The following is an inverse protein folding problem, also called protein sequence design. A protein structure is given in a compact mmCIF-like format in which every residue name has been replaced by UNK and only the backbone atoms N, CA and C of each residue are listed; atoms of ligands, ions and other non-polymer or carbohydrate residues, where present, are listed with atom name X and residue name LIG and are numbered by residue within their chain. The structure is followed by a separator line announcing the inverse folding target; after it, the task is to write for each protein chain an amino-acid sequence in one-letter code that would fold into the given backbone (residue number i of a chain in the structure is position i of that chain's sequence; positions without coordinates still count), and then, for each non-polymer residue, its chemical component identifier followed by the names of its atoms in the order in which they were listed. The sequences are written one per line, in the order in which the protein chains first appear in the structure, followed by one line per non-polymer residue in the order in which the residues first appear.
data_IF_341975373347
#
_entry.id   IF_341975373347
#
_cell.length_a   1.000
_cell.length_b   1.000
_cell.length_c   1.000
_cell.angle_alpha   90.00
_cell.angle_beta   90.00
_cell.angle_gamma   90.00
#
_symmetry.space_group_name_H-M   'P 1'
#
loop_
_entity.id
_entity.type
_entity.pdbx_description
1 polymer ?
#
# COMPACT_ATOMS: atom_id res chain seq x y z
N UNK A 1 32.59 29.25 42.04
CA UNK A 1 31.16 28.56 41.71
C UNK A 1 30.69 29.48 40.46
N UNK A 2 30.28 30.22 39.73
CA UNK A 2 30.44 30.33 38.31
C UNK A 2 31.11 29.80 37.01
N UNK A 3 32.59 29.58 37.13
CA UNK A 3 33.23 29.30 36.21
C UNK A 3 33.52 27.75 36.17
N UNK A 4 32.37 26.75 37.20
CA UNK A 4 32.51 25.45 37.37
C UNK A 4 31.40 24.67 37.06
N UNK A 5 30.22 25.75 37.05
CA UNK A 5 28.97 25.50 36.13
C UNK A 5 29.10 25.97 34.67
N UNK A 6 29.96 26.21 34.12
CA UNK A 6 30.35 26.81 32.99
C UNK A 6 31.01 24.98 32.41
N UNK A 7 32.22 24.95 33.02
CA UNK A 7 32.57 23.59 32.91
C UNK A 7 32.11 22.67 32.65
N UNK A 8 31.04 22.39 33.34
CA UNK A 8 30.09 21.43 33.63
C UNK A 8 28.98 20.95 32.08
N UNK A 9 28.70 22.29 32.29
CA UNK A 9 27.71 22.67 30.94
C UNK A 9 28.66 22.30 29.62
N UNK A 10 29.94 22.29 29.61
CA UNK A 10 30.73 22.10 28.63
C UNK A 10 30.70 20.77 27.98
N UNK A 11 31.07 20.07 29.49
CA UNK A 11 31.31 18.72 29.41
C UNK A 11 30.06 17.98 29.20
N UNK A 12 29.00 18.33 29.82
CA UNK A 12 27.38 17.89 29.30
C UNK A 12 26.97 17.74 27.53
N UNK A 13 27.80 18.94 26.89
CA UNK A 13 27.55 19.22 25.48
C UNK A 13 28.51 18.28 24.76
N UNK A 14 29.60 18.40 25.58
CA UNK A 14 30.69 17.44 24.53
C UNK A 14 30.11 15.94 24.58
N UNK A 15 29.63 15.07 25.37
CA UNK A 15 29.39 13.62 25.80
C UNK A 15 28.53 13.15 25.03
N UNK A 16 27.45 13.62 23.93
CA UNK A 16 26.84 12.90 22.76
C UNK A 16 27.25 12.88 21.89
N UNK A 17 27.76 11.37 22.01
CA UNK A 17 28.45 10.74 20.54
C UNK A 17 27.63 10.81 19.90
N UNK A 18 27.03 11.21 18.86
CA UNK A 18 26.26 11.39 17.45
C UNK A 18 25.99 9.80 16.86
N UNK A 19 25.48 8.93 17.35
CA UNK A 19 24.57 7.45 16.41
C UNK A 19 23.64 7.83 15.46
N UNK A 20 24.50 7.88 14.63
CA UNK A 20 23.21 8.06 13.42
C UNK A 20 22.55 6.70 13.66
N UNK A 21 21.60 5.99 14.08
CA UNK A 21 20.61 5.27 14.12
C UNK A 21 19.86 6.04 13.25
N UNK A 22 18.81 5.37 12.23
CA UNK A 22 18.02 5.39 11.18
C UNK A 22 16.65 5.58 12.25
N UNK A 23 16.06 6.94 12.54
CA UNK A 23 14.63 6.64 13.06
C UNK A 23 13.81 6.30 12.03
N UNK A 24 13.77 5.30 12.14
CA UNK A 24 12.45 4.66 11.04
C UNK A 24 11.43 5.39 11.12
N UNK A 25 10.13 5.18 9.82
CA UNK A 25 9.20 6.44 9.79
C UNK A 25 8.38 6.69 10.75
N UNK A 26 8.36 8.07 10.89
CA UNK A 26 7.24 8.58 11.96
C UNK A 26 5.74 8.49 11.82
N UNK A 27 5.82 7.75 10.65
CA UNK A 27 3.69 7.80 10.45
C UNK A 27 4.52 6.18 9.03
N UNK A 28 4.06 5.32 9.73
CA UNK A 28 3.34 4.20 8.30
C UNK A 28 2.04 3.62 8.36
N UNK A 29 1.24 3.78 6.81
CA UNK A 29 0.29 3.47 7.13
C UNK A 29 -0.17 1.98 6.79
N UNK A 30 -1.07 1.71 7.55
CA UNK A 30 -1.77 -0.04 7.13
C UNK A 30 -3.35 0.52 6.89
N UNK A 31 -3.58 -0.58 6.55
CA UNK A 31 -4.89 -0.77 5.36
C UNK A 31 -6.34 -1.60 5.97
N UNK A 32 -7.09 -0.81 5.99
CA UNK A 32 -8.17 -1.53 6.71
C UNK A 32 -8.34 -3.01 6.19
N UNK A 33 -8.86 -3.74 6.73
CA UNK A 33 -9.73 -4.82 5.85
C UNK A 33 -11.05 -5.46 5.61
N UNK A 34 -12.20 -6.06 5.93
CA UNK A 34 -13.16 -6.33 5.90
C UNK A 34 -13.94 -7.54 5.65
N UNK A 35 -15.25 -7.54 6.28
CA UNK A 35 -15.95 -8.88 6.51
C UNK A 35 -16.01 -9.32 5.01
N UNK A 36 -16.96 -10.52 4.92
CA UNK A 36 -17.42 -11.47 4.37
C UNK A 36 -18.79 -10.87 3.59
N UNK A 37 -19.08 -10.60 2.26
CA UNK A 37 -20.09 -10.61 1.28
C UNK A 37 -20.57 -11.56 0.26
N UNK A 38 -21.64 -11.74 0.04
CA UNK A 38 -22.29 -12.35 -0.97
C UNK A 38 -22.33 -11.56 -2.33
N UNK A 39 -21.81 -12.16 -3.10
CA UNK A 39 -21.63 -11.32 -5.07
C UNK A 39 -23.08 -11.01 -4.93
N UNK A 40 -23.78 -12.01 -4.82
CA UNK A 40 -25.51 -11.87 -4.93
C UNK A 40 -25.79 -11.59 -3.57
N UNK A 41 -26.68 -9.90 -4.08
CA UNK A 41 -27.28 -9.37 -3.23
C UNK A 41 -28.40 -9.38 -2.75
N UNK A 42 -28.87 -11.01 -3.22
CA UNK A 42 -30.21 -11.41 -2.91
C UNK A 42 -29.74 -13.44 -2.24
N UNK A 43 -29.16 -13.20 -1.39
CA UNK A 43 -28.57 -15.00 -0.98
C UNK A 43 -29.27 -15.44 0.25
N UNK A 44 -30.42 -16.42 0.16
CA UNK A 44 -31.07 -16.90 1.19
C UNK A 44 -30.18 -16.90 2.48
N UNK A 45 -29.25 -16.82 2.54
CA UNK A 45 -27.77 -17.73 3.55
C UNK A 45 -28.07 -16.77 4.82
N UNK A 46 -27.66 -17.03 5.79
CA UNK A 46 -27.98 -16.36 6.82
C UNK A 46 -26.41 -16.37 7.66
N UNK A 47 -26.37 -15.40 8.31
CA UNK A 47 -24.95 -15.38 9.63
C UNK A 47 -25.86 -15.47 11.10
N UNK A 48 -25.35 -16.71 11.98
CA UNK A 48 -25.45 -17.01 13.24
C UNK A 48 -24.92 -16.04 13.74
N UNK A 49 -23.64 -16.03 13.71
CA UNK A 49 -22.63 -15.49 14.48
C UNK A 49 -21.19 -15.19 13.42
N UNK A 50 -20.49 -14.12 13.81
CA UNK A 50 -18.96 -14.38 13.81
C UNK A 50 -18.08 -14.01 14.77
N UNK A 51 -16.85 -14.73 14.94
CA UNK A 51 -16.15 -14.80 15.24
C UNK A 51 -14.70 -13.88 14.92
N UNK A 52 -14.54 -12.93 14.97
CA UNK A 52 -13.65 -12.30 14.60
C UNK A 52 -12.22 -11.87 15.62
N UNK A 53 -10.89 -12.43 15.33
CA UNK A 53 -9.92 -12.85 16.00
C UNK A 53 -8.39 -12.20 15.39
N UNK A 54 -7.92 -11.42 16.04
CA UNK A 54 -6.69 -10.49 15.61
C UNK A 54 -5.53 -11.24 16.77
N UNK A 55 -4.83 -11.87 15.95
CA UNK A 55 -3.48 -12.15 16.94
C UNK A 55 -2.40 -11.88 16.77
N UNK A 56 -1.77 -10.99 17.56
CA UNK A 56 -0.41 -10.50 17.40
C UNK A 56 0.67 -11.44 18.15
N UNK A 57 0.43 -12.83 18.26
CA UNK A 57 1.76 -13.71 18.92
C UNK A 57 2.80 -13.93 17.90
N UNK A 58 2.56 -14.33 17.05
CA UNK A 58 3.37 -14.57 15.99
C UNK A 58 4.02 -14.08 15.08
N UNK A 59 3.50 -12.48 15.55
CA UNK A 59 4.21 -11.22 14.90
C UNK A 59 5.68 -11.18 14.17
N UNK A 60 6.29 -11.55 13.07
CA UNK A 60 7.24 -10.85 12.74
C UNK A 60 7.26 -9.61 12.39
N UNK A 61 8.67 -8.77 13.26
CA UNK A 61 8.65 -7.39 13.43
C UNK A 61 9.60 -6.65 11.80
N UNK A 62 9.28 -7.99 11.12
CA UNK A 62 10.34 -6.95 9.89
C UNK A 62 10.06 -6.32 8.92
N UNK A 63 8.68 -5.41 9.32
CA UNK A 63 8.01 -4.31 8.37
C UNK A 63 7.88 -3.25 9.75
N UNK A 64 8.10 -1.86 9.15
CA UNK A 64 8.24 -0.89 10.44
C UNK A 64 7.19 -0.95 11.02
N UNK A 65 5.92 -1.62 10.80
CA UNK A 65 4.71 -1.86 11.90
C UNK A 65 4.30 -3.30 12.63
N UNK A 66 3.41 -3.56 13.35
CA UNK A 66 3.08 -4.42 13.80
C UNK A 66 1.96 -5.06 12.74
N UNK A 67 2.33 -6.54 12.89
CA UNK A 67 1.30 -7.70 11.98
C UNK A 67 0.51 -8.00 12.70
N UNK A 68 -0.77 -8.62 12.41
CA UNK A 68 -2.09 -9.62 13.11
C UNK A 68 -2.00 -10.22 12.21
N UNK A 69 -2.09 -11.68 12.69
CA UNK A 69 -2.87 -12.73 12.01
C UNK A 69 -3.92 -12.85 12.43
N UNK A 70 -5.21 -12.22 11.03
CA UNK A 70 -6.51 -12.35 11.02
C UNK A 70 -7.58 -12.95 11.22
N UNK A 71 -8.47 -13.89 11.99
CA UNK A 71 -8.84 -14.82 11.52
C UNK A 71 -11.03 -14.64 11.75
N UNK A 72 -11.48 -14.13 10.40
CA UNK A 72 -12.90 -13.85 10.50
C UNK A 72 -13.81 -15.82 10.34
N UNK A 73 -14.16 -15.64 11.34
CA UNK A 73 -15.41 -17.02 11.38
C UNK A 73 -16.36 -16.93 11.49
N UNK A 74 -17.38 -17.58 10.82
CA UNK A 74 -18.81 -17.64 10.38
C UNK A 74 -19.20 -18.58 10.80
N UNK A 75 -20.37 -18.67 11.19
CA UNK A 75 -21.59 -19.97 11.18
C UNK A 75 -22.74 -19.45 10.42
N UNK A 76 -22.86 -20.00 9.30
CA UNK A 76 -23.68 -19.62 8.31
C UNK A 76 -24.72 -20.75 7.75
N UNK A 77 -26.41 -20.26 7.92
CA UNK A 77 -27.23 -21.63 7.45
C UNK A 77 -27.89 -21.00 5.89
N UNK A 78 -27.83 -22.56 5.04
CA UNK A 78 -29.01 -22.32 4.57
C UNK A 78 -30.12 -22.37 5.08
N UNK A 79 -31.37 -21.59 5.23
CA UNK A 79 -33.12 -22.17 5.58
C UNK A 79 -33.46 -22.84 4.52
N UNK A 80 -33.02 -22.75 3.09
CA UNK A 80 -34.12 -23.69 1.93
C UNK A 80 -33.86 -24.66 2.12
N UNK A 81 -34.97 -25.64 1.36
CA UNK A 81 -34.69 -26.89 1.30
C UNK A 81 -34.62 -27.80 -0.38
N UNK A 82 -33.65 -26.14 -0.73
CA UNK A 82 -32.35 -26.24 -1.69
C UNK A 82 -31.02 -26.20 -1.64
N UNK A 83 -30.08 -27.13 -2.51
CA UNK A 83 -28.57 -26.71 -2.70
C UNK A 83 -28.53 -25.36 -3.26
N UNK A 84 -27.33 -24.38 -2.32
CA UNK A 84 -26.81 -23.35 -2.37
C UNK A 84 -25.52 -23.04 -3.17
N UNK A 85 -25.48 -22.78 -4.29
CA UNK A 85 -23.83 -22.52 -4.47
C UNK A 85 -23.72 -20.86 -4.24
N UNK A 86 -23.11 -20.40 -3.12
CA UNK A 86 -22.80 -18.95 -3.33
C UNK A 86 -21.46 -18.44 -3.43
N UNK A 87 -21.28 -17.61 -4.30
CA UNK A 87 -19.98 -16.70 -4.60
C UNK A 87 -20.00 -15.97 -3.87
N UNK A 88 -18.66 -16.00 -2.49
CA UNK A 88 -18.37 -15.28 -1.95
C UNK A 88 -17.52 -14.15 -1.99
N UNK A 89 -17.30 -12.76 -1.62
CA UNK A 89 -16.30 -11.67 -1.80
C UNK A 89 -15.72 -11.25 -0.77
N UNK A 90 -14.58 -11.54 0.04
CA UNK A 90 -13.71 -10.91 1.07
C UNK A 90 -12.78 -9.87 0.25
N UNK A 91 -13.04 -8.64 0.98
CA UNK A 91 -12.41 -7.28 0.50
C UNK A 91 -11.28 -6.95 1.43
N UNK A 92 -10.40 -6.43 1.20
CA UNK A 92 -9.37 -5.42 1.84
C UNK A 92 -8.66 -5.00 1.21
N UNK A 93 -7.92 -3.86 1.63
CA UNK A 93 -6.63 -2.66 0.84
C UNK A 93 -5.23 -3.26 1.19
N UNK A 94 -4.71 -3.28 -0.02
CA UNK A 94 -3.56 -3.55 -0.17
C UNK A 94 -3.10 -2.92 -1.78
N UNK A 95 -1.09 -3.44 -1.51
CA UNK A 95 -0.62 -3.81 -2.74
C UNK A 95 -0.50 -4.86 -3.05
N UNK A 96 -0.32 -5.23 -4.36
CA UNK A 96 -0.51 -6.53 -4.98
C UNK A 96 0.98 -7.31 -4.91
N UNK A 97 2.03 -6.40 -4.31
CA UNK A 97 3.69 -7.29 -4.28
C UNK A 97 3.62 -7.64 -2.79
N UNK A 98 2.66 -6.90 -1.85
CA UNK A 98 2.75 -7.05 -0.56
C UNK A 98 1.73 -8.54 -0.64
N UNK A 99 1.02 -8.86 -1.01
CA UNK A 99 0.34 -10.20 -0.56
C UNK A 99 0.86 -11.33 -0.49
N UNK A 100 0.70 -12.22 0.16
CA UNK A 100 1.36 -13.43 1.12
C UNK A 100 0.08 -14.18 0.97
N UNK A 101 0.38 -14.94 -0.07
CA UNK A 101 -0.26 -16.08 -0.36
C UNK A 101 -0.31 -17.03 0.50
N UNK A 102 0.80 -17.62 0.73
CA UNK A 102 0.74 -18.40 2.33
C UNK A 102 0.20 -18.68 3.44
N UNK A 103 -0.23 -17.00 3.44
CA UNK A 103 -1.06 -16.61 5.00
C UNK A 103 -2.37 -16.40 4.64
N UNK A 104 -2.94 -16.59 3.61
CA UNK A 104 -4.52 -16.42 3.39
C UNK A 104 -4.67 -17.79 3.00
N UNK A 105 -5.60 -18.08 3.80
CA UNK A 105 -6.41 -19.11 3.67
C UNK A 105 -7.90 -19.08 4.09
N UNK A 106 -8.49 -19.88 3.54
CA UNK A 106 -10.26 -20.26 2.96
C UNK A 106 -10.29 -21.64 3.47
N UNK A 107 -11.35 -21.58 4.16
CA UNK A 107 -11.96 -22.77 4.55
C UNK A 107 -13.70 -23.19 4.62
N UNK A 108 -14.38 -23.90 4.22
CA UNK A 108 -15.97 -24.71 4.61
C UNK A 108 -15.40 -26.09 5.59
N UNK A 109 -15.96 -25.87 7.16
CA UNK A 109 -15.88 -26.99 7.67
C UNK A 109 -14.45 -27.53 7.93
N UNK A 110 -13.53 -26.76 8.02
CA UNK A 110 -12.36 -26.67 8.26
C UNK A 110 -11.82 -27.27 6.81
N UNK A 111 -12.44 -27.51 5.87
CA UNK A 111 -11.75 -27.65 4.12
C UNK A 111 -11.67 -26.70 3.77
N UNK A 112 -10.01 -26.29 3.24
CA UNK A 112 -9.58 -25.72 2.36
C UNK A 112 -10.11 -25.44 1.31
N UNK A 113 -10.46 -24.09 0.77
CA UNK A 113 -11.36 -23.97 -0.61
C UNK A 113 -10.60 -22.68 -1.12
N UNK A 114 -10.66 -23.14 -2.67
CA UNK A 114 -9.83 -22.05 -3.64
C UNK A 114 -10.29 -21.09 -3.61
N UNK A 115 -9.63 -20.04 -4.27
CA UNK A 115 -9.88 -18.69 -4.93
C UNK A 115 -9.35 -17.81 -5.46
N UNK A 116 -9.56 -17.09 -6.31
CA UNK A 116 -9.40 -15.84 -7.09
C UNK A 116 -9.15 -14.41 -6.46
N UNK A 117 -8.23 -14.20 -7.02
CA UNK A 117 -8.03 -12.60 -6.71
C UNK A 117 -8.31 -11.63 -7.48
N UNK A 118 -9.25 -10.28 -7.05
CA UNK A 118 -9.73 -9.48 -8.07
C UNK A 118 -9.11 -7.98 -7.63
N UNK A 119 -8.19 -7.82 -8.23
CA UNK A 119 -7.76 -6.09 -8.30
C UNK A 119 -8.39 -5.20 -8.33
N UNK A 120 -9.52 -4.74 -7.66
CA UNK A 120 -10.62 -3.43 -7.56
C UNK A 120 -9.61 -1.71 -8.08
N UNK A 121 -10.23 -1.09 -7.47
CA UNK A 121 -9.66 0.17 -7.96
C UNK A 121 -9.34 0.64 -6.98
N UNK A 122 -8.24 1.54 -7.03
CA UNK A 122 -6.93 2.38 -6.51
C UNK A 122 -7.99 3.07 -5.21
N UNK A 123 -7.47 3.33 -4.40
CA UNK A 123 -7.88 4.12 -3.10
C UNK A 123 -7.14 4.91 -2.88
N UNK A 124 -7.74 6.24 -3.32
CA UNK A 124 -6.99 7.24 -2.82
C UNK A 124 -5.71 7.39 -2.29
N UNK A 125 -4.71 7.07 -3.75
CA UNK A 125 -3.24 6.91 -3.50
C UNK A 125 -2.70 8.49 -3.05
N UNK A 126 -2.33 8.85 -1.65
CA UNK A 126 -1.77 9.92 -0.61
C UNK A 126 -0.23 9.52 -0.99
N UNK A 127 -0.06 10.34 -1.88
CA UNK A 127 1.64 11.14 -1.48
C UNK A 127 1.73 12.29 -0.83
N UNK A 128 1.47 12.34 0.40
CA UNK A 128 2.30 13.38 1.45
C UNK A 128 1.79 12.43 2.94
N UNK A 129 2.80 12.67 3.42
CA UNK A 129 3.23 12.13 5.32
C UNK A 129 2.03 13.21 6.10
N UNK A 130 1.71 14.37 5.28
CA UNK A 130 1.07 14.94 6.13
C UNK A 130 -0.45 15.77 5.61
N UNK A 131 -1.07 14.93 5.15
CA UNK A 131 -2.21 15.14 4.77
C UNK A 131 -3.10 14.63 5.35
N UNK A 132 -3.95 15.07 6.24
CA UNK A 132 -5.17 14.37 7.02
C UNK A 132 -6.51 13.41 6.49
N UNK A 133 -5.93 11.76 6.61
CA UNK A 133 -7.00 11.19 5.93
C UNK A 133 -8.85 11.67 5.64
N UNK A 134 -8.63 11.83 4.63
CA UNK A 134 -10.44 12.19 3.85
C UNK A 134 -10.91 10.97 4.54
N UNK A 135 -12.14 10.86 4.46
CA UNK A 135 -13.56 10.39 4.51
C UNK A 135 -13.09 9.13 3.98
N UNK A 136 -12.70 7.99 4.12
CA UNK A 136 -12.88 6.55 3.42
C UNK A 136 -14.44 5.69 3.70
N UNK A 137 -15.07 5.77 2.62
CA UNK A 137 -16.10 5.18 2.27
C UNK A 137 -16.24 4.11 1.42
N UNK A 138 -15.77 3.38 1.52
CA UNK A 138 -16.28 2.27 0.96
C UNK A 138 -17.34 1.72 0.76
N UNK A 139 -17.53 2.18 -0.74
CA UNK A 139 -19.03 1.76 -1.32
C UNK A 139 -19.08 0.35 -1.88
N UNK A 140 -19.31 -1.16 -1.33
CA UNK A 140 -19.33 -2.13 -1.72
C UNK A 140 -20.19 -2.16 -3.08
N UNK A 141 -21.16 -1.85 -3.00
CA UNK A 141 -21.90 -1.95 -4.45
C UNK A 141 -20.79 -1.44 -5.37
N UNK A 142 -19.83 -0.68 -5.60
CA UNK A 142 -18.82 -0.66 -6.52
C UNK A 142 -17.75 -1.45 -6.09
N UNK A 143 -17.25 -2.16 -5.06
CA UNK A 143 -16.36 -3.48 -5.00
C UNK A 143 -17.28 -4.52 -5.86
N UNK A 144 -18.12 -4.65 -5.85
CA UNK A 144 -18.71 -6.09 -5.73
C UNK A 144 -18.81 -5.82 -7.41
N UNK A 145 -19.28 -4.73 -7.96
CA UNK A 145 -19.39 -4.29 -9.61
C UNK A 145 -18.00 -4.11 -10.11
N UNK A 146 -16.81 -4.41 -9.81
CA UNK A 146 -15.85 -4.65 -10.09
C UNK A 146 -15.32 -6.22 -10.07
N UNK A 147 -15.89 -6.56 -9.78
CA UNK A 147 -15.30 -8.52 -9.95
C UNK A 147 -16.54 -8.48 -11.00
N UNK A 148 -15.43 -8.95 -12.02
CA UNK A 148 -15.96 -9.42 -13.10
C UNK A 148 -15.14 -10.29 -14.53
N UNK A 149 -14.90 -11.05 -14.96
CA UNK A 149 -14.09 -11.65 -16.10
C UNK A 149 -14.56 -11.30 -17.42
N UNK A 150 -15.57 -10.45 -17.45
CA UNK A 150 -15.57 -9.35 -18.91
C UNK A 150 -13.96 -8.85 -18.63
N UNK A 151 -13.95 -9.05 -20.29
CA UNK A 151 -12.54 -8.12 -20.42
C UNK A 151 -12.69 -6.76 -20.64
N UNK A 152 -11.36 -6.17 -20.29
CA UNK A 152 -11.44 -4.46 -19.98
C UNK A 152 -11.69 -3.65 -21.78
N UNK A 153 -13.06 -3.05 -21.58
CA UNK A 153 -13.19 -1.97 -22.86
C UNK A 153 -12.52 -0.90 -22.77
N UNK A 154 -11.68 -1.19 -23.43
CA UNK A 154 -10.44 0.32 -23.98
C UNK A 154 -11.19 1.15 -24.57
N UNK A 155 -10.65 2.52 -24.02
CA UNK A 155 -11.77 3.68 -25.10
C UNK A 155 -10.10 4.12 -25.73
N UNK A 156 -8.98 3.88 -25.76
CA UNK A 156 -7.72 4.71 -26.79
C UNK A 156 -7.28 3.39 -27.63
N UNK A 157 -7.38 2.85 -27.09
CA UNK A 157 -6.89 1.22 -28.27
C UNK A 157 -8.12 0.33 -28.00
N UNK A 158 -7.68 -0.89 -29.36
CA UNK A 158 -8.49 -2.10 -29.53
C UNK A 158 -7.71 -2.98 -28.30
N UNK A 159 -8.15 -3.63 -27.82
CA UNK A 159 -7.51 -4.71 -26.66
C UNK A 159 -7.15 -6.50 -27.42
N UNK A 160 -7.83 -6.26 -28.75
CA UNK A 160 -7.24 -7.40 -29.88
C UNK A 160 -6.54 -6.58 -30.61
N UNK A 161 -5.89 -5.15 -30.62
CA UNK A 161 -5.39 -4.48 -31.89
C UNK A 161 -4.00 -5.36 -31.87
N UNK A 162 -3.45 -5.44 -33.18
CA UNK A 162 -2.31 -5.91 -33.69
C UNK A 162 -1.30 -4.31 -33.41
N UNK A 163 -0.18 -4.44 -32.85
CA UNK A 163 0.93 -2.89 -32.54
C UNK A 163 2.44 -3.41 -33.55
N UNK A 164 3.07 -2.62 -33.56
CA UNK A 164 4.21 -3.18 -34.13
C UNK A 164 5.59 -2.83 -33.44
N UNK A 165 6.29 -4.15 -33.02
CA UNK A 165 7.19 -3.88 -31.48
C UNK A 165 8.44 -3.49 -32.74
N UNK A 166 9.19 -2.40 -32.18
CA UNK A 166 10.51 -1.90 -32.53
C UNK A 166 11.52 -2.42 -31.17
N UNK A 167 12.17 -3.33 -31.47
CA UNK A 167 13.79 -3.45 -30.60
C UNK A 167 14.63 -3.27 -31.04
N UNK A 168 15.34 -2.33 -30.49
CA UNK A 168 16.68 -1.30 -31.05
C UNK A 168 17.74 -2.08 -29.57
N UNK A 169 18.39 -2.79 -30.78
CA UNK A 169 19.23 -3.29 -29.93
C UNK A 169 20.86 -1.68 -29.78
N UNK A 170 21.18 -1.28 -29.04
CA UNK A 170 22.20 -0.49 -28.59
C UNK A 170 23.65 -1.09 -27.82
N UNK A 171 25.03 -0.51 -28.59
CA UNK A 171 25.87 -1.02 -28.55
C UNK A 171 26.95 -0.12 -28.56
N UNK A 172 27.37 0.75 -27.19
CA UNK A 172 28.38 1.78 -26.84
C UNK A 172 29.97 1.41 -27.37
N UNK A 173 30.82 1.97 -27.99
CA UNK A 173 32.09 1.50 -28.43
C UNK A 173 32.64 2.39 -27.86
N UNK A 174 32.82 2.70 -26.56
CA UNK A 174 33.02 3.18 -25.33
C UNK A 174 32.97 2.56 -24.14
N UNK A 175 33.88 2.66 -23.42
CA UNK A 175 33.82 1.90 -22.07
C UNK A 175 33.19 2.98 -21.20
N UNK A 176 32.60 4.37 -20.76
CA UNK A 176 32.10 5.29 -20.48
C UNK A 176 30.63 4.73 -20.55
N UNK A 177 30.42 4.11 -21.89
CA UNK A 177 29.15 4.36 -22.09
C UNK A 177 28.78 5.91 -22.69
N UNK A 178 26.88 5.65 -23.27
CA UNK A 178 26.19 6.82 -23.91
C UNK A 178 25.55 7.10 -23.48
N UNK A 179 24.57 8.39 -23.41
CA UNK A 179 23.66 8.75 -23.62
C UNK A 179 22.81 8.53 -25.11
N UNK A 180 21.61 8.05 -25.18
CA UNK A 180 20.83 8.07 -26.61
C UNK A 180 19.48 9.04 -26.52
N UNK A 181 19.12 9.22 -27.51
CA UNK A 181 18.03 9.85 -27.59
C UNK A 181 16.91 8.55 -29.63
N UNK A 182 15.84 8.96 -29.26
CA UNK A 182 15.09 8.53 -29.86
C UNK A 182 13.91 9.48 -30.10
N UNK A 183 13.95 10.16 -32.08
CA UNK A 183 13.35 11.38 -31.38
C UNK A 183 12.53 11.10 -32.67
N UNK A 184 10.80 10.94 -32.63
CA UNK A 184 9.83 11.05 -33.63
C UNK A 184 8.39 11.90 -33.47
N UNK A 185 8.10 12.02 -34.21
CA UNK A 185 6.48 12.73 -35.10
C UNK A 185 5.44 11.43 -35.03
N UNK A 186 4.77 11.99 -34.54
CA UNK A 186 3.19 10.91 -34.77
C UNK A 186 1.94 11.83 -34.00
N UNK A 187 0.44 10.95 -34.56
CA UNK A 187 -0.49 11.61 -34.43
C UNK A 187 -1.22 11.17 -33.15
N UNK A 188 -1.13 12.20 -31.65
CA UNK A 188 -1.37 11.47 -30.88
C UNK A 188 -3.14 10.83 -30.33
N UNK A 189 -3.91 11.20 -31.87
CA UNK A 189 -5.14 10.49 -31.81
C UNK A 189 -5.05 9.47 -32.42
N UNK A 190 -4.79 9.22 -33.65
CA UNK A 190 -4.14 7.92 -34.33
C UNK A 190 -3.74 6.97 -33.35
N UNK A 191 -2.47 7.35 -33.21
CA UNK A 191 -1.18 6.63 -33.02
C UNK A 191 -0.96 6.57 -30.98
N UNK A 192 -0.78 5.29 -30.66
CA UNK A 192 -0.37 4.75 -29.49
C UNK A 192 1.17 4.34 -29.26
N UNK A 193 2.05 5.05 -28.13
CA UNK A 193 2.78 4.63 -28.07
C UNK A 193 3.74 4.03 -26.68
N UNK A 194 3.77 2.96 -26.42
CA UNK A 194 4.66 2.80 -25.17
C UNK A 194 6.07 1.80 -25.51
N UNK A 195 6.58 2.38 -24.09
CA UNK A 195 8.20 2.16 -24.19
C UNK A 195 8.62 1.63 -23.29
N UNK A 196 9.47 0.50 -23.96
CA UNK A 196 10.81 -0.26 -22.04
C UNK A 196 12.36 0.41 -22.74
N UNK A 197 12.26 0.22 -21.44
CA UNK A 197 14.01 0.54 -21.08
C UNK A 197 14.64 1.94 -21.68
N UNK A 198 13.71 2.88 -21.41
CA UNK A 198 14.48 3.95 -21.31
C UNK A 198 14.22 4.96 -19.86
N UNK A 199 14.43 6.03 -19.66
CA UNK A 199 15.19 6.68 -18.23
C UNK A 199 14.54 7.88 -18.32
N UNK A 200 13.79 8.55 -19.72
CA UNK A 200 13.36 9.59 -19.80
C UNK A 200 12.54 10.04 -21.05
N UNK A 201 11.70 11.05 -21.38
CA UNK A 201 10.73 11.07 -22.30
C UNK A 201 10.57 12.86 -22.09
N UNK A 202 10.06 13.64 -23.05
CA UNK A 202 9.55 14.56 -23.34
C UNK A 202 8.92 14.79 -24.39
N UNK A 203 7.19 15.53 -24.33
CA UNK A 203 6.67 15.52 -25.33
C UNK A 203 5.80 17.00 -25.33
N UNK A 204 5.96 16.66 -26.92
CA UNK A 204 5.64 18.47 -27.45
C UNK A 204 4.55 18.39 -28.58
N UNK A 205 3.20 18.25 -28.63
CA UNK A 205 2.28 18.06 -29.45
C UNK A 205 1.93 17.46 -30.67
N UNK A 206 2.60 16.00 -30.24
CA UNK A 206 2.64 15.08 -31.60
C UNK A 206 4.23 14.66 -32.23
N UNK A 207 5.15 15.56 -31.17
CA UNK A 207 6.88 15.00 -31.05
C UNK A 207 7.28 14.46 -29.46
N UNK A 208 8.06 13.06 -30.10
CA UNK A 208 8.43 12.64 -28.72
C UNK A 208 9.71 12.53 -28.50
N UNK A 209 10.65 12.54 -27.63
CA UNK A 209 11.83 12.28 -27.72
C UNK A 209 12.26 11.44 -26.45
N UNK A 210 12.34 10.00 -26.52
CA UNK A 210 12.79 9.64 -25.49
C UNK A 210 14.05 9.34 -24.91
N UNK A 211 15.13 9.20 -24.14
CA UNK A 211 15.98 9.08 -23.83
C UNK A 211 16.60 8.36 -22.64
N UNK A 212 17.90 7.37 -23.06
CA UNK A 212 18.65 6.84 -21.72
C UNK A 212 19.85 6.86 -21.67
N UNK A 213 20.34 6.17 -20.63
CA UNK A 213 22.09 6.02 -21.12
C UNK A 213 22.06 4.67 -21.38
N UNK A 214 23.33 4.09 -21.82
CA UNK A 214 23.81 3.07 -22.19
C UNK A 214 25.16 2.72 -21.99
N UNK A 215 25.72 1.85 -21.12
CA UNK A 215 26.62 1.77 -20.64
C UNK A 215 27.52 0.47 -21.05
N UNK A 216 26.38 -0.93 -21.38
CA UNK A 216 26.57 -2.24 -22.39
C UNK A 216 26.01 -2.12 -23.02
N UNK A 217 25.97 -3.16 -23.72
CA UNK A 217 24.91 -3.78 -25.19
C UNK A 217 23.50 -3.67 -23.91
N UNK A 218 22.15 -3.48 -24.59
CA UNK A 218 20.73 -2.85 -23.97
C UNK A 218 19.58 -3.25 -25.36
N UNK A 219 18.69 -3.78 -25.35
CA UNK A 219 17.80 -3.84 -26.18
C UNK A 219 16.75 -2.94 -25.20
N UNK A 220 16.22 -1.89 -25.85
CA UNK A 220 15.10 -0.76 -25.61
C UNK A 220 13.91 -0.91 -27.04
N UNK A 221 12.65 -0.60 -26.34
CA UNK A 221 11.65 -1.12 -27.12
C UNK A 221 10.77 -0.30 -27.23
N UNK A 222 10.11 -0.07 -28.36
CA UNK A 222 9.08 0.98 -28.69
C UNK A 222 7.79 0.23 -29.40
N UNK A 223 6.65 -0.02 -28.67
CA UNK A 223 5.53 -0.74 -29.01
C UNK A 223 4.47 0.47 -29.83
N UNK A 224 3.98 0.45 -31.05
CA UNK A 224 3.44 1.53 -31.51
C UNK A 224 2.01 0.84 -32.20
N UNK A 225 0.91 1.41 -31.40
CA UNK A 225 -0.58 0.63 -31.97
C UNK A 225 -0.90 2.01 -32.56
N UNK A 226 -1.37 2.01 -34.66
CA UNK A 226 -1.95 2.83 -34.97
C UNK A 226 -0.90 2.98 -35.86
N UNK A 227 -1.40 4.44 -36.37
CA UNK A 227 -0.11 4.76 -38.05
C UNK A 227 1.20 4.65 -37.26
N UNK A 228 2.10 4.06 -38.20
CA UNK A 228 3.95 3.89 -37.96
C UNK A 228 4.72 5.55 -37.69
N UNK A 229 5.40 4.72 -37.18
CA UNK A 229 6.71 6.11 -37.01
C UNK A 229 8.31 6.01 -37.96
N UNK A 230 8.15 7.03 -37.84
CA UNK A 230 10.01 7.16 -38.28
C UNK A 230 10.94 7.98 -37.12
N UNK A 231 11.72 7.19 -36.74
CA UNK A 231 12.69 7.31 -35.55
C UNK A 231 14.09 8.08 -35.92
N UNK A 232 14.31 9.05 -35.27
CA UNK A 232 15.92 9.48 -35.72
C UNK A 232 16.48 8.75 -34.38
N UNK A 233 17.71 8.57 -34.55
CA UNK A 233 18.61 8.06 -33.43
C UNK A 233 19.86 8.75 -33.07
N UNK A 234 20.07 9.30 -32.02
CA UNK A 234 21.65 10.15 -31.36
C UNK A 234 21.65 9.46 -30.39
N UNK A 235 23.18 9.78 -30.58
CA UNK A 235 24.64 9.57 -29.30
C UNK A 235 25.12 10.21 -28.67
N UNK A 236 24.95 11.02 -27.60
CA UNK A 236 25.29 12.20 -26.87
C UNK A 236 26.45 11.64 -25.70
N UNK A 237 27.69 12.42 -25.61
CA UNK A 237 28.73 11.86 -23.96
C UNK A 237 27.71 12.27 -23.11
N UNK A 238 28.26 11.09 -22.33
CA UNK A 238 27.73 10.84 -20.67
C UNK A 238 27.69 12.59 -19.72
N UNK A 239 26.99 12.97 -19.40
CA UNK A 239 26.62 13.93 -18.50
C UNK A 239 26.96 15.02 -19.24
N UNK A 240 27.01 14.89 -20.76
CA UNK A 240 26.80 16.82 -21.46
C UNK A 240 25.81 16.74 -22.53
N UNK A 241 24.56 17.10 -21.73
CA UNK A 241 23.36 16.77 -22.63
C UNK A 241 23.70 17.19 -24.34
N UNK A 242 24.68 17.92 -24.51
CA UNK A 242 24.49 18.84 -26.28
C UNK A 242 25.64 18.30 -26.79
N UNK A 243 26.51 17.72 -26.51
CA UNK A 243 27.31 17.30 -27.38
C UNK A 243 27.37 15.59 -27.62
N UNK A 244 26.88 15.84 -29.44
CA UNK A 244 26.71 14.52 -30.24
C UNK A 244 28.20 13.73 -29.81
N UNK A 245 27.74 12.21 -29.98
CA UNK A 245 28.65 11.38 -30.22
C UNK A 245 28.55 9.89 -31.55
N UNK A 246 29.62 9.96 -32.18
CA UNK A 246 29.35 8.08 -33.29
C UNK A 246 29.86 7.41 -32.40
N UNK A 247 30.03 7.10 -31.06
CA UNK A 247 30.78 6.37 -30.51
C UNK A 247 29.37 5.09 -29.45
N UNK A 248 28.74 5.07 -30.87
CA UNK A 248 27.67 3.77 -30.79
C UNK A 248 27.80 3.30 -31.88
N UNK A 249 26.96 2.02 -31.73
CA UNK A 249 26.10 1.29 -33.23
C UNK A 249 24.47 1.03 -32.73
N UNK A 250 23.60 0.91 -34.03
CA UNK A 250 22.40 0.23 -33.24
C UNK A 250 21.88 -0.43 -34.06
N UNK A 251 20.85 -1.96 -34.12
CA UNK A 251 20.60 -2.35 -34.87
C UNK A 251 19.01 -2.29 -34.56
N UNK A 252 18.01 -2.21 -35.48
CA UNK A 252 16.63 -2.30 -35.22
C UNK A 252 15.99 -3.31 -35.77
N UNK A 253 15.15 -4.18 -35.32
CA UNK A 253 14.19 -5.27 -35.75
C UNK A 253 13.02 -4.70 -35.03
N UNK A 254 12.06 -5.42 -36.20
CA UNK A 254 10.47 -5.01 -35.98
C UNK A 254 10.05 -6.39 -36.07
N UNK A 255 8.88 -6.33 -35.48
CA UNK A 255 8.07 -7.65 -35.20
C UNK A 255 6.21 -7.16 -34.85
N UNK A 256 5.09 -7.89 -35.55
CA UNK A 256 4.04 -7.59 -34.97
C UNK A 256 3.57 -8.19 -34.10
N UNK A 257 3.28 -7.85 -32.77
CA UNK A 257 2.36 -8.21 -31.94
C UNK A 257 1.00 -8.11 -31.41
N UNK A 258 0.31 -8.69 -31.02
CA UNK A 258 -1.48 -8.27 -30.67
C UNK A 258 -0.90 -7.27 -29.15
N UNK A 259 -1.33 -6.70 -28.81
CA UNK A 259 -1.53 -5.78 -27.04
C UNK A 259 -1.53 -6.94 -25.93
N UNK A 260 -2.15 -8.10 -26.27
CA UNK A 260 -2.76 -8.91 -24.82
C UNK A 260 -1.20 -10.03 -24.55
N UNK A 261 -0.25 -10.47 -25.87
CA UNK A 261 0.88 -11.13 -25.45
C UNK A 261 1.99 -9.83 -25.27
N UNK A 262 1.81 -8.48 -25.80
CA UNK A 262 2.97 -7.34 -25.62
C UNK A 262 3.06 -7.29 -23.79
N UNK A 263 1.53 -7.29 -23.37
CA UNK A 263 1.85 -6.85 -22.33
C UNK A 263 1.91 -7.80 -21.31
N UNK A 264 1.39 -9.01 -21.28
CA UNK A 264 2.05 -10.29 -20.50
C UNK A 264 3.20 -10.60 -20.75
N UNK A 265 3.98 -10.01 -21.80
CA UNK A 265 5.62 -10.77 -21.88
C UNK A 265 5.83 -9.32 -20.90
N UNK A 266 5.74 -8.20 -21.21
CA UNK A 266 6.17 -7.22 -20.57
C UNK A 266 6.14 -7.41 -18.54
N UNK A 267 4.87 -7.85 -18.04
CA UNK A 267 4.56 -8.09 -16.56
C UNK A 267 5.60 -9.34 -16.15
N UNK A 268 5.31 -10.59 -17.47
CA UNK A 268 6.41 -11.24 -16.48
C UNK A 268 8.08 -11.38 -16.48
N UNK A 269 8.18 -9.93 -17.37
CA UNK A 269 9.86 -9.49 -16.74
C UNK A 269 10.34 -9.13 -15.68
N UNK A 270 9.05 -8.94 -15.05
CA UNK A 270 9.22 -8.00 -13.48
C UNK A 270 8.81 -9.27 -12.27
N UNK A 271 10.23 -9.89 -12.23
CA UNK A 271 9.97 -11.44 -11.24
C UNK A 271 9.88 -11.22 -9.77
N UNK A 272 9.25 -9.84 -9.57
CA UNK A 272 8.99 -9.85 -7.85
C UNK A 272 7.72 -9.85 -7.20
N UNK A 273 6.60 -10.09 -8.39
CA UNK A 273 5.08 -9.65 -7.92
C UNK A 273 4.69 -11.41 -8.48
N UNK A 274 4.42 -11.95 -7.38
CA UNK A 274 3.99 -13.02 -6.96
C UNK A 274 1.92 -13.00 -7.72
N UNK A 275 1.60 -14.15 -8.64
CA UNK A 275 0.49 -13.56 -9.54
C UNK A 275 -0.36 -15.28 -9.26
N UNK A 276 0.05 -15.81 -8.58
CA UNK A 276 -0.39 -17.67 -8.51
C UNK A 276 -1.72 -17.52 -8.29
N UNK A 277 -2.59 -16.25 -7.57
CA UNK A 277 -4.11 -16.52 -7.00
C UNK A 277 -4.78 -15.42 -8.23
N UNK A 278 -4.04 -14.63 -9.31
CA UNK A 278 -4.57 -13.73 -9.89
C UNK A 278 -5.02 -14.55 -11.03
N UNK A 279 -5.76 -14.52 -11.84
CA UNK A 279 -6.03 -14.96 -13.50
C UNK A 279 -5.68 -13.97 -14.42
N UNK A 280 -5.30 -14.69 -15.51
CA UNK A 280 -4.58 -14.05 -16.95
C UNK A 280 -6.01 -12.83 -17.27
N UNK A 281 -6.84 -13.16 -17.04
CA UNK A 281 -7.80 -11.80 -17.30
C UNK A 281 -7.71 -11.12 -16.11
N UNK A 282 -7.99 -11.23 -15.17
CA UNK A 282 -7.98 -9.52 -14.07
C UNK A 282 -6.64 -8.87 -14.24
N UNK A 283 -5.26 -9.85 -14.49
CA UNK A 283 -4.35 -9.52 -14.60
C UNK A 283 -4.40 -8.42 -15.73
N UNK A 284 -4.91 -8.75 -16.89
CA UNK A 284 -4.48 -8.24 -18.39
C UNK A 284 -5.53 -7.04 -17.91
N UNK A 285 -6.57 -7.09 -17.46
CA UNK A 285 -7.47 -5.85 -17.23
C UNK A 285 -6.98 -4.55 -16.53
N UNK A 286 -6.48 -4.97 -15.31
CA UNK A 286 -5.69 -4.32 -14.22
C UNK A 286 -4.39 -3.21 -15.02
N UNK A 287 -3.89 -3.86 -16.08
CA UNK A 287 -3.11 -3.25 -17.30
C UNK A 287 -3.46 -2.64 -18.39
N UNK A 288 -4.59 -3.17 -18.27
CA UNK A 288 -4.88 -2.87 -19.76
C UNK A 288 -5.87 -1.42 -19.34
N UNK A 289 -6.63 -1.30 -18.40
CA UNK A 289 -7.20 0.07 -17.69
C UNK A 289 -6.30 1.39 -17.56
N UNK A 290 -4.80 0.57 -16.91
CA UNK A 290 -3.96 1.54 -16.50
C UNK A 290 -3.03 2.13 -18.17
N UNK A 291 -2.98 1.33 -18.71
CA UNK A 291 -2.67 2.11 -20.26
C UNK A 291 -3.39 2.96 -20.97
N UNK A 292 -5.12 2.45 -20.57
CA UNK A 292 -6.19 3.12 -21.57
C UNK A 292 -6.06 4.34 -20.86
N UNK A 293 -5.76 4.89 -19.62
CA UNK A 293 -5.78 5.91 -18.53
C UNK A 293 -4.63 6.54 -18.91
N UNK A 294 -3.46 6.23 -19.25
CA UNK A 294 -2.20 7.02 -19.59
C UNK A 294 -2.14 7.40 -20.65
N UNK A 295 -2.83 6.75 -21.77
CA UNK A 295 -2.64 6.79 -23.19
C UNK A 295 -3.81 8.37 -23.38
N UNK A 296 -4.80 8.43 -22.47
CA UNK A 296 -5.82 9.54 -22.41
C UNK A 296 -5.30 10.53 -21.53
N UNK A 297 -4.34 10.86 -20.92
CA UNK A 297 -4.05 11.74 -20.04
C UNK A 297 -2.16 11.59 -20.56
N UNK A 298 -1.97 11.24 -21.52
CA UNK A 298 -0.58 11.60 -21.61
C UNK A 298 -0.17 11.56 -23.65
N UNK A 299 -1.07 12.13 -24.06
CA UNK A 299 -0.77 12.43 -25.34
C UNK A 299 -0.50 11.03 -26.18
N UNK A 300 -1.42 10.07 -25.92
CA UNK A 300 -1.22 8.55 -26.38
C UNK A 300 0.04 8.09 -26.30
N UNK A 301 1.03 8.21 -25.07
CA UNK A 301 2.21 7.50 -24.61
C UNK A 301 2.03 7.09 -23.24
N UNK A 302 3.10 5.81 -22.94
CA UNK A 302 2.93 5.20 -22.06
C UNK A 302 4.63 4.70 -21.75
N UNK A 303 4.86 4.25 -20.62
CA UNK A 303 6.17 3.52 -20.30
C UNK A 303 5.85 2.07 -19.74
N UNK A 304 6.79 1.33 -20.02
CA UNK A 304 6.11 -0.12 -19.07
C UNK A 304 6.38 0.01 -17.92
N UNK A 305 6.92 1.25 -17.35
CA UNK A 305 7.52 1.33 -15.61
C UNK A 305 5.85 1.86 -15.20
N UNK A 306 5.28 2.95 -15.77
CA UNK A 306 4.48 3.23 -15.55
C UNK A 306 2.88 2.57 -15.30
N UNK A 307 2.83 1.52 -16.45
CA UNK A 307 2.33 0.16 -16.15
C UNK A 307 2.22 -0.45 -14.96
N UNK A 308 3.88 -0.58 -14.75
CA UNK A 308 4.18 -2.14 -13.74
C UNK A 308 3.89 -1.08 -12.69
N UNK A 309 4.07 0.19 -12.39
CA UNK A 309 3.99 0.71 -10.83
C UNK A 309 2.65 0.51 -10.41
N UNK A 310 1.06 0.43 -10.83
CA UNK A 310 -0.19 -0.15 -10.69
C UNK A 310 0.41 -1.11 -9.53
N UNK A 311 1.12 -2.01 -10.04
CA UNK A 311 0.94 -3.02 -8.90
C UNK A 311 1.45 -2.68 -7.29
N UNK A 312 2.16 -1.44 -7.22
CA UNK A 312 2.37 -1.05 -5.98
C UNK A 312 1.10 0.26 -5.68
N UNK A 313 0.01 0.22 -6.47
CA UNK A 313 -0.94 1.40 -6.19
C UNK A 313 -1.75 0.40 -5.04
N UNK A 314 -2.27 1.35 -3.77
CA UNK A 314 -3.01 1.09 -2.46
C UNK A 314 -4.77 0.69 -3.33
N UNK A 315 -4.93 -0.95 -3.26
CA UNK A 315 -6.33 -0.60 -4.17
C UNK A 315 -7.15 -2.01 -3.10
N UNK A 316 -8.32 -2.02 -3.52
CA UNK A 316 -9.24 -2.79 -2.92
C UNK A 316 -8.81 -4.43 -3.37
N UNK A 317 -8.71 -5.33 -2.87
CA UNK A 317 -8.09 -6.77 -2.92
C UNK A 317 -9.42 -7.65 -2.92
N UNK A 318 -9.66 -7.81 -3.63
CA UNK A 318 -11.39 -9.22 -2.85
C UNK A 318 -10.85 -10.33 -3.23
N UNK A 319 -10.58 -11.24 -2.46
CA UNK A 319 -10.56 -12.60 -2.30
C UNK A 319 -12.12 -13.48 -2.63
N UNK A 320 -11.99 -14.24 -4.11
CA UNK A 320 -13.23 -14.71 -4.52
C UNK A 320 -13.86 -15.78 -4.44
N UNK A 321 -14.28 -16.98 -3.71
CA UNK A 321 -14.55 -18.15 -3.48
C UNK A 321 -15.89 -19.02 -3.58
N UNK A 322 -15.99 -19.87 -3.36
CA UNK A 322 -17.40 -20.45 -3.84
C UNK A 322 -17.82 -21.52 -2.81
N UNK A 323 -19.17 -21.20 -2.03
CA UNK A 323 -19.04 -22.11 -0.70
C UNK A 323 -20.52 -22.80 -1.38
N UNK A 324 -20.77 -24.17 -1.07
CA UNK A 324 -21.78 -24.93 -1.54
C UNK A 324 -22.44 -25.29 0.03
N UNK A 325 -23.68 -24.99 0.01
CA UNK A 325 -24.67 -25.28 1.39
C UNK A 325 -25.73 -26.12 0.56
N UNK A 326 -25.64 -27.30 1.72
CA UNK A 326 -26.97 -28.39 1.07
C UNK A 326 -28.07 -27.67 2.40
N UNK A 327 -29.28 -28.34 1.50
CA UNK A 327 -30.68 -27.58 2.21
C UNK A 327 -30.32 -28.20 3.95
N UNK A 328 -31.03 -26.72 4.47
CA UNK A 328 -31.00 -27.20 5.79
C UNK A 328 -29.79 -27.07 6.84
N UNK A 329 -28.55 -27.06 6.05
CA UNK A 329 -27.28 -27.14 6.33
C UNK A 329 -26.79 -25.77 7.36
N UNK A 330 -26.02 -26.03 8.45
CA UNK A 330 -25.29 -24.97 9.16
C UNK A 330 -23.87 -25.55 8.54
N UNK A 331 -22.96 -24.46 8.22
CA UNK A 331 -21.49 -24.69 7.50
C UNK A 331 -21.39 -23.48 8.28
N UNK A 332 -19.67 -23.79 8.70
CA UNK A 332 -18.60 -23.01 9.12
C UNK A 332 -17.47 -22.46 8.48
N UNK A 333 -17.42 -21.19 7.81
CA UNK A 333 -16.81 -20.68 7.10
C UNK A 333 -15.90 -19.59 7.36
N UNK A 334 -14.56 -19.87 7.43
CA UNK A 334 -13.34 -19.01 7.62
C UNK A 334 -12.15 -18.30 7.08
N UNK A 335 -12.10 -17.39 6.90
CA UNK A 335 -11.06 -16.14 6.23
C UNK A 335 -9.61 -16.11 7.42
N UNK A 336 -8.92 -16.38 6.75
CA UNK A 336 -7.15 -16.01 7.47
C UNK A 336 -6.39 -15.32 6.35
N UNK A 337 -5.93 -14.08 7.23
CA UNK A 337 -4.97 -13.72 6.39
C UNK A 337 -4.56 -12.50 7.36
N UNK A 338 -3.02 -11.78 6.80
CA UNK A 338 -2.04 -10.80 7.75
C UNK A 338 -2.67 -9.55 7.23
N UNK A 339 -2.67 -8.81 8.67
CA UNK A 339 -2.76 -7.20 7.96
C UNK A 339 -1.50 -6.42 9.03
N UNK A 340 -1.70 -5.21 8.69
CA UNK A 340 -0.54 -4.36 9.42
C UNK A 340 -1.05 -3.24 9.31
N UNK A 341 -0.84 -2.74 10.82
CA UNK A 341 -1.63 -1.60 11.29
C UNK A 341 -0.84 -0.48 11.42
N UNK A 342 -1.89 0.73 11.18
CA UNK A 342 -0.86 2.34 10.88
C UNK A 342 -0.21 2.86 12.10
N UNK A 343 1.72 2.29 11.88
CA UNK A 343 2.14 3.00 12.97
C UNK A 343 2.47 4.82 12.84
N UNK A 344 1.40 5.04 13.95
CA UNK A 344 1.78 6.44 14.19
C UNK A 344 2.67 6.87 15.52
N UNK A 345 3.63 7.49 14.98
CA UNK A 345 4.20 8.17 16.10
C UNK A 345 4.79 9.38 16.42
N UNK A 346 3.90 10.21 15.44
CA UNK A 346 3.72 11.81 15.49
C UNK A 346 3.71 12.54 16.78
N UNK A 347 3.15 11.94 17.26
CA UNK A 347 2.08 12.68 18.52
C UNK A 347 3.08 11.41 20.23
N UNK A 348 3.70 10.86 19.94
CA UNK A 348 4.44 9.66 20.91
C UNK A 348 5.66 9.28 20.76
N UNK A 349 6.27 9.11 21.90
CA UNK A 349 7.65 8.52 21.65
C UNK A 349 7.74 6.91 21.41
N UNK A 350 6.98 6.67 21.77
CA UNK A 350 6.29 4.93 20.97
C UNK A 350 5.33 5.15 20.16
N UNK A 351 5.43 4.41 18.98
CA UNK A 351 4.28 4.17 18.06
C UNK A 351 2.98 4.16 18.76
N UNK A 352 2.17 4.32 18.14
CA UNK A 352 0.75 3.79 18.41
C UNK A 352 0.57 3.19 16.98
N UNK A 353 -0.49 1.91 17.23
CA UNK A 353 -0.82 0.88 15.95
C UNK A 353 -2.30 0.86 15.83
N UNK A 354 -2.74 1.46 14.67
CA UNK A 354 -4.10 1.58 14.56
C UNK A 354 -4.54 0.70 13.60
N UNK A 355 -5.59 -0.49 14.01
CA UNK A 355 -6.11 -1.18 13.23
C UNK A 355 -7.75 -0.74 12.77
N UNK A 356 -8.17 -1.06 11.44
CA UNK A 356 -9.52 -1.01 11.08
C UNK A 356 -10.42 -2.24 10.30
N UNK A 357 -11.20 -2.32 10.87
CA UNK A 357 -11.96 -3.15 9.87
C UNK A 357 -13.69 -3.54 10.01
N UNK A 358 -13.74 -3.27 8.30
CA UNK A 358 -15.15 -2.91 8.10
C UNK A 358 -16.23 -3.66 7.98
N UNK A 359 -17.41 -3.61 8.19
CA UNK A 359 -18.21 -4.50 9.18
C UNK A 359 -19.40 -4.35 8.22
N UNK A 360 -19.33 -3.03 7.66
CA UNK A 360 -20.30 -3.30 6.86
C UNK A 360 -21.01 -3.57 5.81
N UNK A 361 -19.83 -4.56 5.25
CA UNK A 361 -20.25 -5.67 4.57
C UNK A 361 -21.42 -6.52 4.43
N UNK A 362 -21.85 -7.00 5.90
CA UNK A 362 -22.55 -8.14 6.51
C UNK A 362 -23.87 -7.87 7.23
N UNK A 363 -24.24 -6.22 6.58
CA UNK A 363 -25.31 -5.63 6.45
C UNK A 363 -26.18 -6.26 5.34
N UNK A 364 -25.49 -6.71 3.87
CA UNK A 364 -26.03 -7.74 3.29
C UNK A 364 -26.51 -8.78 3.08
N UNK A 365 -26.69 -9.58 4.01
CA UNK A 365 -26.76 -10.82 4.56
C UNK A 365 -28.12 -10.64 5.05
N UNK A 366 -28.93 -11.72 4.59
CA UNK A 366 -30.41 -11.92 4.84
C UNK A 366 -30.75 -11.84 6.32
N UNK A 367 -29.78 -12.50 7.42
CA UNK A 367 -29.32 -11.85 8.65
C UNK A 367 -27.85 -12.07 9.18
N UNK A 368 -28.01 -11.19 10.18
CA UNK A 368 -26.73 -10.91 11.04
C UNK A 368 -27.23 -10.97 12.42
N UNK A 369 -26.27 -11.99 13.36
CA UNK A 369 -26.78 -12.07 14.74
C UNK A 369 -25.29 -12.33 15.52
N UNK A 370 -24.70 -12.09 16.46
CA UNK A 370 -23.79 -12.27 17.26
C UNK A 370 -22.26 -11.76 16.22
N UNK A 371 -22.08 -10.88 17.17
CA UNK A 371 -20.44 -10.70 16.71
C UNK A 371 -19.44 -11.06 18.19
N UNK A 372 -18.82 -11.63 17.75
CA UNK A 372 -17.43 -12.02 18.80
C UNK A 372 -16.26 -11.05 18.40
N UNK A 373 -15.31 -10.70 19.47
CA UNK A 373 -14.53 -10.23 18.74
C UNK A 373 -13.05 -10.32 19.95
N UNK A 374 -12.27 -10.81 19.43
CA UNK A 374 -11.04 -11.16 20.10
C UNK A 374 -9.55 -10.81 19.59
N UNK A 375 -8.84 -9.76 20.36
CA UNK A 375 -7.50 -9.31 20.14
C UNK A 375 -6.85 -9.78 21.40
N UNK A 376 -5.43 -10.07 21.01
CA UNK A 376 -4.39 -11.27 21.60
C UNK A 376 -3.43 -10.13 21.26
N UNK A 377 -3.21 -8.93 22.21
CA UNK A 377 -2.10 -7.94 21.92
C UNK A 377 -0.27 -8.67 22.14
N UNK A 378 -0.11 -7.75 21.26
CA UNK A 378 1.81 -8.04 21.19
C UNK A 378 2.31 -7.78 22.58
N UNK A 379 3.67 -7.93 22.93
CA UNK A 379 4.53 -7.39 24.06
C UNK A 379 4.82 -6.23 23.92
N UNK A 380 5.16 -5.75 22.84
CA UNK A 380 5.59 -4.28 22.56
C UNK A 380 4.24 -3.13 23.27
N UNK A 381 3.17 -3.70 22.74
CA UNK A 381 2.17 -2.71 22.48
C UNK A 381 0.98 -3.88 23.20
N UNK A 382 0.84 -3.74 23.98
CA UNK A 382 -0.10 -4.62 25.14
C UNK A 382 -1.27 -4.17 25.73
N UNK A 383 -1.65 -2.99 25.52
CA UNK A 383 -2.69 -1.98 25.41
C UNK A 383 -3.66 -1.57 24.59
N UNK A 384 -5.12 -1.83 24.91
CA UNK A 384 -5.68 -1.13 23.71
C UNK A 384 -6.21 -0.01 24.32
N UNK A 385 -5.43 1.16 23.83
CA UNK A 385 -6.36 2.64 24.69
C UNK A 385 -7.03 3.44 24.09
N UNK A 386 -7.90 2.78 22.61
CA UNK A 386 -9.00 3.85 22.05
C UNK A 386 -9.57 2.41 21.31
N UNK A 387 -10.78 2.35 20.94
CA UNK A 387 -11.92 1.60 20.15
C UNK A 387 -13.37 2.27 19.79
N UNK A 388 -13.62 1.97 18.80
CA UNK A 388 -14.55 2.12 18.17
C UNK A 388 -15.93 1.30 19.20
N UNK A 389 -15.53 0.19 19.57
CA UNK A 389 -16.36 -0.94 20.10
C UNK A 389 -15.94 -0.98 21.72
N UNK A 390 -16.66 -1.23 22.54
CA UNK A 390 -16.52 -1.45 23.67
C UNK A 390 -15.87 -2.71 24.13
N UNK A 391 -14.44 -3.23 24.49
CA UNK A 391 -13.59 -3.84 24.56
C UNK A 391 -13.15 -4.31 26.46
N UNK A 392 -13.83 -5.73 27.10
CA UNK A 392 -13.42 -6.11 28.17
C UNK A 392 -11.97 -6.68 28.31
N UNK A 393 -11.03 -6.15 29.07
CA UNK A 393 -10.01 -6.78 29.25
C UNK A 393 -10.22 -8.10 30.09
N UNK A 394 -9.52 -9.06 29.54
CA UNK A 394 -9.45 -10.12 30.29
C UNK A 394 -7.86 -10.40 30.75
N UNK A 395 -7.76 -11.83 31.71
CA UNK A 395 -6.43 -12.05 31.93
C UNK A 395 -5.57 -11.84 30.99
N UNK A 396 -4.16 -11.32 31.36
CA UNK A 396 -3.19 -11.57 30.17
C UNK A 396 -3.11 -9.82 29.43
N UNK A 397 -2.91 -10.56 28.02
CA UNK A 397 -2.58 -9.82 26.87
C UNK A 397 -4.16 -9.91 25.73
N UNK A 398 -5.29 -10.34 26.16
CA UNK A 398 -6.13 -10.50 25.77
C UNK A 398 -7.78 -9.52 26.03
N UNK A 399 -8.10 -8.85 25.03
CA UNK A 399 -9.60 -7.93 24.99
C UNK A 399 -10.72 -8.71 24.28
N UNK A 400 -12.16 -8.62 24.75
CA UNK A 400 -13.10 -9.17 24.23
C UNK A 400 -14.23 -8.53 24.26
N UNK A 401 -14.70 -8.44 23.30
CA UNK A 401 -16.01 -7.73 23.00
C UNK A 401 -17.07 -9.25 22.48
N UNK A 402 -18.48 -8.87 22.42
CA UNK A 402 -19.58 -9.78 22.39
C UNK A 402 -20.90 -8.94 22.39
N UNK A 403 -21.61 -8.83 20.84
CA UNK A 403 -22.36 -8.05 20.23
C UNK A 403 -23.88 -8.91 19.92
N UNK A 404 -24.78 -8.66 20.58
CA UNK A 404 -26.03 -9.46 19.36
C UNK A 404 -26.43 -8.88 18.06
N UNK A 405 -25.61 -7.93 17.89
CA UNK A 405 -26.01 -7.20 16.48
C UNK A 405 -24.57 -6.80 16.17
N UNK A 406 -24.60 -6.34 14.82
CA UNK A 406 -23.66 -5.72 13.70
C UNK A 406 -23.69 -4.27 14.93
N UNK A 407 -22.79 -3.39 14.96
CA UNK A 407 -22.61 -1.96 15.38
C UNK A 407 -22.97 -1.24 14.54
N UNK A 408 -23.58 -0.29 14.75
CA UNK A 408 -23.72 1.06 13.11
C UNK A 408 -22.18 1.44 12.74
N UNK A 409 -21.41 1.43 13.20
CA UNK A 409 -20.22 2.17 12.98
C UNK A 409 -18.91 0.88 12.67
N UNK A 410 -17.77 1.05 11.99
CA UNK A 410 -17.01 0.11 11.30
C UNK A 410 -16.05 -0.11 12.91
N UNK A 411 -15.17 -1.58 13.03
CA UNK A 411 -14.61 -1.58 14.40
C UNK A 411 -12.92 -0.78 13.64
N UNK A 412 -13.09 -0.01 14.66
CA UNK A 412 -11.39 0.52 14.46
C UNK A 412 -10.87 0.42 16.10
N UNK A 413 -8.99 0.04 16.44
CA UNK A 413 -8.71 -0.10 17.91
C UNK A 413 -7.04 0.46 17.90
N UNK A 414 -6.81 0.94 18.93
CA UNK A 414 -5.29 1.17 18.66
C UNK A 414 -4.44 0.83 20.04
N UNK A 415 -3.49 0.24 19.59
CA UNK A 415 -2.44 -0.37 20.61
C UNK A 415 -1.30 0.65 20.70
N UNK A 416 -1.25 0.16 21.90
CA UNK A 416 -0.06 1.32 22.65
C UNK A 416 0.96 0.71 23.40
N UNK A 417 2.05 1.08 23.64
CA UNK A 417 3.29 0.69 24.71
C UNK A 417 2.51 0.76 26.05
N UNK A 418 1.84 2.02 26.84
CA UNK A 418 1.50 2.36 27.79
C UNK A 418 -0.02 1.84 28.01
N UNK A 419 -0.95 2.10 29.20
CA UNK A 419 -2.30 2.16 29.44
C UNK A 419 -2.97 3.11 28.99
N UNK A 420 -2.26 4.37 28.58
CA UNK A 420 -2.97 5.77 28.35
C UNK A 420 -1.66 6.48 27.64
N UNK A 421 -2.06 7.62 26.72
CA UNK A 421 -1.05 8.60 25.89
C UNK A 421 -1.27 9.63 27.23
N UNK A 422 -0.10 9.81 27.99
CA UNK A 422 0.42 11.17 28.56
C UNK A 422 0.19 12.59 28.40
N UNK A 423 0.81 13.66 28.71
CA UNK A 423 0.83 15.24 28.34
C UNK A 423 2.40 14.99 27.96
N UNK A 424 2.82 14.13 28.89
CA UNK A 424 4.81 14.03 28.75
C UNK A 424 4.82 13.26 27.20
N UNK A 425 4.18 12.25 27.27
CA UNK A 425 4.39 11.61 25.99
C UNK A 425 3.70 12.45 24.92
N UNK A 426 3.21 13.66 24.81
CA UNK A 426 2.95 14.29 23.95
C UNK A 426 3.87 15.35 23.51
N UNK A 427 4.34 15.84 24.64
CA UNK A 427 5.38 17.02 24.31
C UNK A 427 6.32 16.43 23.81
N UNK A 428 7.04 15.13 24.65
CA UNK A 428 8.10 14.32 23.55
C UNK A 428 8.43 13.86 22.45
N UNK A 429 7.02 13.46 22.05
CA UNK A 429 6.57 13.25 20.38
C UNK A 429 6.86 14.45 19.71
N UNK A 430 5.97 15.39 20.32
CA UNK A 430 6.40 17.09 19.46
C UNK A 430 7.84 17.28 19.16
N UNK A 431 8.41 17.29 20.45
CA UNK A 431 10.08 17.36 20.12
C UNK A 431 10.75 16.40 19.27
N UNK A 432 10.45 15.25 19.48
CA UNK A 432 10.82 14.56 18.20
C UNK A 432 10.43 14.68 17.15
N UNK A 433 9.21 14.84 16.93
CA UNK A 433 9.02 15.15 15.75
C UNK A 433 9.61 16.40 14.61
N UNK A 434 9.59 17.61 16.14
CA UNK A 434 10.05 19.03 14.87
C UNK A 434 11.39 19.20 15.18
N UNK A 435 12.66 18.15 16.17
CA UNK A 435 13.76 18.58 15.88
C UNK A 435 14.45 17.09 15.80
N UNK A 436 13.79 16.17 15.36
CA UNK A 436 14.11 14.38 14.93
C UNK A 436 15.53 14.24 16.12
N UNK A 437 16.41 14.08 15.44
CA UNK A 437 17.76 13.55 15.90
C UNK A 437 18.10 14.69 16.84
N UNK A 438 17.97 15.78 16.85
CA UNK A 438 18.29 17.11 17.86
C UNK A 438 17.00 17.62 18.94
N UNK A 439 16.26 15.95 19.48
CA UNK A 439 15.45 16.63 20.23
C UNK A 439 16.27 16.76 21.75
N UNK A 440 17.15 15.53 22.05
CA UNK A 440 17.44 15.31 23.27
C UNK A 440 18.61 16.53 23.57
N UNK A 441 19.08 17.32 22.80
CA UNK A 441 19.60 18.00 22.64
C UNK A 441 19.07 19.67 23.26
N UNK A 442 17.46 19.98 22.33
CA UNK A 442 16.51 20.61 22.75
C UNK A 442 16.24 20.53 24.00
N UNK A 443 15.66 19.21 24.37
CA UNK A 443 15.16 19.08 25.82
C UNK A 443 16.78 19.52 26.67
N UNK A 444 17.55 19.51 26.34
CA UNK A 444 18.58 19.68 27.46
C UNK A 444 18.96 20.81 27.65
N UNK A 445 19.06 21.48 26.68
CA UNK A 445 18.41 23.16 26.28
C UNK A 445 17.78 23.94 27.36
N UNK A 446 16.51 23.11 27.42
CA UNK A 446 15.07 24.03 27.75
C UNK A 446 15.56 23.75 29.56
N UNK A 447 15.90 22.45 29.84
CA UNK A 447 15.89 22.14 31.37
C UNK A 447 17.29 22.91 31.82
N UNK A 448 18.29 23.43 31.15
CA UNK A 448 19.59 24.16 31.19
C UNK A 448 18.96 26.04 32.10
N UNK A 449 17.80 25.92 30.76
CA UNK A 449 17.00 27.53 30.62
C UNK A 449 16.21 27.56 32.13
N UNK A 450 15.46 26.74 32.28
CA UNK A 450 14.53 26.65 33.51
C UNK A 450 15.43 26.64 35.06
N UNK A 451 16.56 25.71 35.10
CA UNK A 451 17.35 25.73 35.86
C UNK A 451 17.88 27.29 36.08
N UNK A 452 18.16 28.22 35.44
CA UNK A 452 19.01 29.72 35.20
C UNK A 452 18.16 30.26 35.77
N UNK A 453 16.42 30.10 35.14
CA UNK A 453 15.07 31.38 35.64
C UNK A 453 14.95 30.89 36.76
N UNK A 454 15.02 29.57 37.49
CA UNK A 454 14.27 29.04 38.72
C UNK A 454 15.46 30.13 39.47
N UNK A 455 17.23 29.72 39.77
CA UNK A 455 18.06 30.69 40.56
C UNK A 455 17.65 31.95 40.58
N UNK A 456 17.53 32.48 39.16
CA UNK A 456 17.07 34.30 38.94
C UNK A 456 16.05 34.52 40.09
N UNK A 457 15.46 34.05 40.36
CA UNK A 457 13.77 33.84 40.36
C UNK A 457 14.47 34.38 42.18
N UNK A 458 14.87 32.58 42.53
CA UNK A 458 15.30 33.03 44.07
C UNK A 458 16.26 33.58 44.29
N UNK A 459 17.15 33.91 43.54
CA UNK A 459 18.56 35.32 44.05
C UNK A 459 17.50 36.65 44.42
N UNK A 460 16.35 36.76 43.14
CA UNK A 460 15.40 38.07 43.33
C UNK A 460 14.77 37.86 45.03
N UNK A 461 14.26 36.85 44.78
CA UNK A 461 13.40 36.84 46.17
C UNK A 461 14.34 37.22 47.39
N UNK A 462 14.93 36.14 47.72
CA UNK A 462 16.31 36.32 48.71
C UNK A 462 16.64 37.94 48.36
N UNK A 463 17.04 38.48 47.97
CA UNK A 463 17.48 40.09 47.43
C UNK A 463 16.14 41.00 48.03
N UNK A 464 15.00 40.98 47.87
CA UNK A 464 13.98 41.32 48.38
C UNK A 464 13.40 41.06 49.66
N UNK A 465 13.66 40.01 50.35
CA UNK A 465 13.54 39.78 51.96
C UNK A 465 14.70 40.03 52.72
N UNK A 466 15.99 41.00 52.32
CA UNK A 466 16.73 41.34 52.76
C UNK A 466 16.78 43.09 52.48
N UNK A 467 15.68 43.57 52.17
CA UNK A 467 15.24 45.06 52.00
C UNK A 467 14.22 45.03 53.31
#
# INVERSE_FOLDING_TARGET
MKKFVYIAIILIISSFTMVFANSGPVYWQGYPSSDIMTVDKDSPIKVKSEDLIFDFSDGNNDLHSVQANVTAQYEMTNPTDKTQSVQMAFPYIERLYNINYDNIKITANGKELPYEVYAGNVVNSYGNSFEEDKEKNYDFDKIVNTISNDIYDAKSFSVYGIGKLYSIEIKPTTEKGIDFTVDFTYDQDETKILTKNFNGFSLNGGKARITSGCFDTQIAEIYVLGEDINMDINGYVIGASNEETDLFTYEITEKEVDVRTYLFDSMKSYSFIDFEHISDIQLFNLYASALDKYFINNMGFCTVDDILAESGSVRVITLVYNVEFLPSQDQQVSVSYNTNGTMDKRNTSSPQYIFDYILNPAKNWNSFNNLNIKIITPQEAPYVIDSSIELNKKEGNIYTASLEKLPEDDLSFTLYSKEKVTLYDKIEGRINRSFGYFAPIVIGVIILFTIIISNIIVWKIKKSNHL
#
